data_IF_295343879716
#
_entry.id   IF_295343879716
#
_cell.length_a   1.000
_cell.length_b   1.000
_cell.length_c   1.000
_cell.angle_alpha   90.00
_cell.angle_beta   90.00
_cell.angle_gamma   90.00
#
_symmetry.space_group_name_H-M   'P 1'
#
loop_
_entity.id
_entity.type
_entity.pdbx_description
1 polymer ?
#
# COMPACT_ATOMS: atom_id res chain seq x y z
N UNK A 1 4.19 8.71 -10.29
CA UNK A 1 5.09 9.11 -11.46
C UNK A 1 6.31 7.64 -11.24
N UNK A 2 6.93 6.96 -11.85
CA UNK A 2 6.62 5.65 -12.12
C UNK A 2 8.54 5.87 -12.41
N UNK A 3 9.19 5.65 -10.98
CA UNK A 3 10.80 5.84 -11.32
C UNK A 3 11.66 5.06 -11.05
N UNK A 4 12.01 4.24 -12.34
CA UNK A 4 12.85 2.67 -12.66
C UNK A 4 13.83 3.39 -11.93
N UNK A 5 14.01 2.62 -10.76
CA UNK A 5 15.71 2.71 -10.01
C UNK A 5 16.46 1.60 -10.76
N UNK A 6 17.57 2.10 -11.59
CA UNK A 6 18.44 1.03 -12.50
C UNK A 6 19.09 0.27 -11.19
N UNK A 7 19.49 -0.61 -11.39
CA UNK A 7 20.74 -1.56 -10.44
C UNK A 7 22.19 -0.76 -10.56
N UNK A 8 22.77 -0.14 -9.54
CA UNK A 8 24.01 -0.05 -9.66
C UNK A 8 24.86 -1.14 -10.28
N UNK A 9 24.71 -2.48 -9.96
CA UNK A 9 25.27 -3.68 -9.60
C UNK A 9 26.16 -3.95 -11.43
N UNK A 10 25.24 -3.35 -12.40
CA UNK A 10 26.04 -3.76 -13.88
C UNK A 10 27.29 -2.48 -13.88
N UNK A 11 27.21 -1.54 -13.47
CA UNK A 11 28.28 -0.55 -13.15
C UNK A 11 29.64 -0.56 -12.65
N UNK A 12 29.01 -1.21 -11.27
CA UNK A 12 30.50 -2.32 -10.91
C UNK A 12 31.55 -3.06 -11.27
N UNK A 13 30.32 -3.87 -11.73
CA UNK A 13 30.83 -5.17 -12.55
C UNK A 13 31.44 -4.76 -14.00
N UNK A 14 31.32 -3.95 -14.99
CA UNK A 14 31.77 -2.81 -15.92
C UNK A 14 33.21 -2.32 -15.40
N UNK A 15 32.92 -1.68 -14.45
CA UNK A 15 34.52 -0.88 -13.99
C UNK A 15 35.08 -2.40 -13.41
N UNK A 16 34.58 -3.40 -12.54
CA UNK A 16 35.58 -4.34 -12.21
C UNK A 16 36.38 -5.39 -13.23
N UNK A 17 35.39 -5.20 -14.69
CA UNK A 17 36.04 -5.88 -15.83
C UNK A 17 37.12 -5.27 -16.36
N UNK A 18 36.91 -3.83 -16.56
CA UNK A 18 38.12 -3.01 -17.05
C UNK A 18 39.37 -2.67 -16.35
N UNK A 19 39.29 -3.07 -14.93
CA UNK A 19 40.12 -3.08 -13.92
C UNK A 19 41.11 -4.53 -14.27
N UNK A 20 40.42 -5.60 -14.04
CA UNK A 20 41.08 -6.91 -14.80
C UNK A 20 41.32 -6.66 -15.62
N UNK A 21 40.74 -6.08 -16.96
CA UNK A 21 41.86 -6.47 -18.21
C UNK A 21 43.09 -5.23 -18.21
N UNK A 22 43.15 -4.34 -17.86
CA UNK A 22 44.04 -3.47 -17.62
C UNK A 22 45.42 -3.78 -17.11
N UNK A 23 45.06 -4.92 -16.07
CA UNK A 23 45.84 -5.38 -15.46
C UNK A 23 46.99 -6.37 -16.28
N UNK A 24 46.23 -7.38 -16.89
CA UNK A 24 46.52 -8.28 -17.40
C UNK A 24 46.99 -7.61 -18.93
N UNK A 25 46.39 -6.56 -19.50
CA UNK A 25 46.87 -6.50 -20.93
C UNK A 25 47.49 -5.33 -21.23
N UNK A 26 48.26 -5.38 -22.26
CA UNK A 26 49.30 -3.84 -22.29
C UNK A 26 48.18 -3.00 -23.60
N UNK A 27 48.03 -1.77 -23.17
CA UNK A 27 47.16 -0.83 -23.62
C UNK A 27 47.53 -0.13 -24.82
N UNK A 28 48.44 -0.11 -25.53
CA UNK A 28 49.02 0.73 -26.42
C UNK A 28 48.75 0.21 -27.65
N UNK A 29 47.92 -0.84 -27.60
CA UNK A 29 48.06 -1.54 -29.01
C UNK A 29 46.02 -1.02 -29.08
N UNK A 30 45.74 -0.48 -30.70
CA UNK A 30 44.11 -0.01 -31.05
C UNK A 30 42.92 -1.14 -30.37
N UNK A 31 43.47 -1.93 -31.25
CA UNK A 31 42.85 -3.56 -31.01
C UNK A 31 42.41 -3.71 -30.02
N UNK A 32 43.51 -3.39 -28.70
CA UNK A 32 42.95 -3.88 -27.30
C UNK A 32 41.32 -2.73 -26.73
N UNK A 33 41.76 -1.36 -27.03
CA UNK A 33 40.73 -0.43 -26.56
C UNK A 33 39.31 -1.44 -27.51
N UNK A 34 39.31 -1.93 -28.86
CA UNK A 34 37.91 -1.96 -28.78
C UNK A 34 37.64 -3.24 -28.23
N UNK A 35 38.25 -4.61 -28.32
CA UNK A 35 37.62 -5.93 -27.31
C UNK A 35 37.57 -5.47 -25.85
N UNK A 36 38.25 -4.03 -25.69
CA UNK A 36 37.98 -3.74 -24.17
C UNK A 36 36.25 -2.81 -24.13
N UNK A 37 35.91 -2.04 -25.17
CA UNK A 37 34.48 -1.82 -25.37
C UNK A 37 33.84 -2.69 -25.74
N UNK A 38 34.19 -3.79 -26.36
CA UNK A 38 32.89 -4.98 -26.63
C UNK A 38 32.63 -5.73 -25.33
N UNK A 39 33.64 -5.77 -24.49
CA UNK A 39 33.60 -6.85 -23.41
C UNK A 39 33.06 -6.01 -22.53
N UNK A 40 33.13 -4.55 -22.29
CA UNK A 40 31.79 -3.54 -21.11
C UNK A 40 30.84 -3.51 -21.79
N UNK A 41 30.34 -3.95 -22.54
CA UNK A 41 28.81 -3.41 -23.76
C UNK A 41 27.96 -4.92 -22.87
N UNK A 42 29.12 -6.11 -23.46
CA UNK A 42 28.59 -7.91 -23.19
C UNK A 42 28.56 -7.82 -21.49
N UNK A 43 29.30 -7.02 -20.41
CA UNK A 43 29.08 -7.33 -18.57
C UNK A 43 27.85 -6.40 -19.04
N UNK A 44 27.57 -5.31 -19.37
CA UNK A 44 26.72 -4.55 -18.92
C UNK A 44 25.24 -4.84 -19.55
N UNK A 45 25.67 -5.97 -20.67
CA UNK A 45 23.84 -6.43 -20.94
C UNK A 45 24.05 -7.68 -20.06
N UNK A 46 24.23 -8.39 -20.06
CA UNK A 46 24.70 -9.53 -19.24
C UNK A 46 24.22 -9.27 -17.54
N UNK A 47 24.65 -8.31 -16.99
CA UNK A 47 24.53 -7.85 -15.75
C UNK A 47 22.94 -7.33 -15.68
N UNK A 48 22.80 -6.75 -16.68
CA UNK A 48 21.74 -5.79 -16.91
C UNK A 48 20.35 -6.77 -16.63
N UNK A 49 20.30 -8.01 -17.58
CA UNK A 49 19.63 -9.27 -17.66
C UNK A 49 19.53 -9.75 -16.75
N UNK A 50 20.50 -10.28 -16.09
CA UNK A 50 20.29 -11.18 -14.71
C UNK A 50 20.28 -10.27 -13.35
N UNK A 51 20.35 -8.78 -13.29
CA UNK A 51 19.45 -8.10 -12.28
C UNK A 51 18.93 -7.11 -12.82
N UNK A 52 17.54 -7.01 -13.42
CA UNK A 52 16.97 -6.61 -13.56
C UNK A 52 16.36 -5.57 -12.48
N UNK A 53 16.38 -4.10 -12.54
CA UNK A 53 16.44 -3.06 -11.16
C UNK A 53 14.81 -3.59 -11.10
N UNK A 54 14.82 -3.54 -9.51
CA UNK A 54 13.69 -3.12 -8.62
C UNK A 54 13.11 -2.29 -8.92
N UNK A 55 11.68 -2.40 -9.51
CA UNK A 55 10.56 -1.20 -9.27
C UNK A 55 10.26 -0.50 -8.07
N UNK A 56 11.15 0.06 -7.21
CA UNK A 56 10.82 0.65 -5.98
C UNK A 56 9.78 1.84 -6.34
N UNK A 57 8.49 1.84 -6.15
CA UNK A 57 7.72 2.90 -6.04
C UNK A 57 7.82 3.43 -4.75
N UNK A 58 9.00 4.86 -5.41
CA UNK A 58 9.22 6.14 -4.78
C UNK A 58 7.59 6.68 -4.18
N UNK A 59 6.63 6.44 -3.33
CA UNK A 59 5.68 7.02 -3.15
C UNK A 59 6.20 8.73 -3.00
N UNK A 60 6.67 9.46 -3.90
CA UNK A 60 6.74 11.41 -3.47
C UNK A 60 5.79 11.31 -2.62
N UNK A 61 6.20 12.08 -1.05
CA UNK A 61 5.60 12.57 -0.32
C UNK A 61 4.73 13.22 -0.61
N UNK A 62 3.35 12.97 -1.07
CA UNK A 62 2.58 13.98 -1.80
C UNK A 62 2.71 14.93 -0.63
N UNK A 63 2.73 16.28 -0.64
CA UNK A 63 2.38 17.34 1.13
C UNK A 63 1.26 16.43 0.63
N UNK A 64 0.75 16.71 2.68
CA UNK A 64 -0.22 16.19 2.73
C UNK A 64 -1.74 16.93 2.50
N UNK A 65 -2.34 16.89 1.72
CA UNK A 65 -3.17 17.47 1.47
C UNK A 65 -4.08 17.80 2.33
N UNK A 66 -4.14 19.56 2.78
CA UNK A 66 -4.80 19.91 3.72
C UNK A 66 -5.96 20.25 3.45
N UNK A 67 -7.20 20.61 4.45
CA UNK A 67 -8.49 21.00 4.46
C UNK A 67 -8.71 22.33 4.75
N UNK A 68 -7.60 22.33 5.22
CA UNK A 68 -7.71 24.37 6.38
C UNK A 68 -8.03 23.99 7.82
N UNK A 69 -9.22 23.28 7.63
CA UNK A 69 -9.50 22.71 9.08
C UNK A 69 -8.53 22.16 10.24
N UNK A 70 -8.19 22.90 11.00
CA UNK A 70 -7.01 21.81 12.08
C UNK A 70 -7.14 20.91 12.74
N UNK A 71 -8.87 20.77 13.18
CA UNK A 71 -9.00 19.46 13.86
C UNK A 71 -8.91 18.29 12.44
N UNK A 72 -9.62 18.25 11.38
CA UNK A 72 -9.31 17.26 10.13
C UNK A 72 -7.92 17.38 9.79
N UNK A 73 -7.24 18.00 10.03
CA UNK A 73 -5.96 17.87 9.64
C UNK A 73 -5.12 17.17 10.28
N UNK A 74 -5.38 17.72 11.77
CA UNK A 74 -4.79 17.10 12.83
C UNK A 74 -5.36 15.10 12.92
N UNK A 75 -5.55 14.84 12.55
CA UNK A 75 -6.85 13.45 12.50
C UNK A 75 -6.07 12.95 11.32
N UNK A 76 -6.21 13.67 9.88
CA UNK A 76 -5.24 13.24 8.66
C UNK A 76 -3.78 12.97 8.95
N UNK A 77 -3.07 13.41 9.59
CA UNK A 77 -1.75 13.46 10.00
C UNK A 77 -1.89 12.24 11.66
N UNK A 78 -2.42 12.23 12.15
CA UNK A 78 -2.40 10.92 12.80
C UNK A 78 -2.56 9.52 12.37
N UNK A 79 -3.37 9.61 11.28
CA UNK A 79 -3.67 8.64 10.29
C UNK A 79 -2.43 8.29 9.39
N UNK A 80 -1.76 9.53 8.85
CA UNK A 80 -0.51 8.85 8.18
C UNK A 80 0.49 8.42 9.31
N UNK A 81 0.77 9.07 10.42
CA UNK A 81 1.73 8.17 10.97
C UNK A 81 1.31 6.65 11.31
N UNK A 82 -0.42 6.21 11.45
CA UNK A 82 -0.89 4.97 11.72
C UNK A 82 -0.37 4.35 10.62
N UNK A 83 -0.58 4.43 9.57
CA UNK A 83 -0.05 4.00 8.04
C UNK A 83 1.35 3.51 8.43
N UNK A 84 2.22 4.82 7.99
CA UNK A 84 3.27 4.93 8.25
C UNK A 84 3.90 3.53 9.23
N UNK A 85 3.72 3.43 10.46
CA UNK A 85 3.63 2.50 11.63
C UNK A 85 3.60 1.21 11.28
N UNK A 86 2.46 0.69 10.99
CA UNK A 86 1.96 -0.48 10.09
C UNK A 86 2.68 -0.67 9.36
N UNK A 87 3.44 -0.14 8.28
CA UNK A 87 4.12 -0.23 6.85
C UNK A 87 5.33 -0.61 7.77
N UNK A 88 6.06 -0.08 8.60
CA UNK A 88 7.36 -0.12 9.19
C UNK A 88 6.80 -1.68 9.83
N UNK A 89 6.08 -2.00 10.56
CA UNK A 89 5.60 -3.35 11.04
C UNK A 89 5.53 -4.18 10.60
N UNK A 90 4.66 -4.36 9.02
CA UNK A 90 4.32 -5.44 8.08
C UNK A 90 6.32 -5.57 7.22
N UNK A 91 7.06 -4.83 7.18
CA UNK A 91 8.10 -4.41 6.69
C UNK A 91 8.97 -5.68 7.66
N UNK A 92 8.75 -5.53 8.94
CA UNK A 92 9.52 -6.41 9.81
C UNK A 92 8.96 -7.56 9.65
N UNK A 93 7.63 -7.93 9.49
CA UNK A 93 7.30 -9.25 9.84
C UNK A 93 7.39 -10.21 8.96
N UNK A 94 8.15 -11.52 9.45
CA UNK A 94 8.49 -12.78 8.09
C UNK A 94 7.45 -13.10 7.57
N UNK A 95 6.47 -13.30 8.08
CA UNK A 95 5.13 -14.38 7.79
C UNK A 95 4.48 -13.57 6.85
N UNK A 96 4.27 -14.32 5.10
CA UNK A 96 4.14 -13.66 3.99
C UNK A 96 2.32 -13.69 4.20
N UNK A 97 1.74 -14.95 4.73
CA UNK A 97 0.03 -14.62 4.74
C UNK A 97 -0.45 -13.61 5.84
N UNK A 98 0.85 -13.10 6.78
CA UNK A 98 0.32 -11.69 8.01
C UNK A 98 0.51 -10.49 6.87
N UNK A 99 1.59 -10.63 6.33
CA UNK A 99 2.10 -9.34 5.74
C UNK A 99 0.87 -8.81 4.34
N UNK A 100 0.44 -9.74 3.74
CA UNK A 100 -0.71 -10.31 2.93
C UNK A 100 -1.82 -9.29 3.85
N UNK A 101 -1.98 -10.14 4.86
CA UNK A 101 -3.43 -9.39 5.70
C UNK A 101 -2.93 -7.72 6.17
N UNK A 102 -2.06 -7.66 6.47
CA UNK A 102 -1.40 -6.12 7.10
C UNK A 102 -1.49 -4.95 5.45
N UNK A 103 -1.19 -5.44 4.03
CA UNK A 103 -1.09 -4.64 3.14
C UNK A 103 -2.21 -4.14 2.98
N UNK A 104 -3.68 -5.21 2.60
CA UNK A 104 -4.89 -4.53 2.79
C UNK A 104 -5.35 -4.09 4.21
N UNK A 105 -5.01 -4.11 5.19
CA UNK A 105 -5.69 -2.85 5.78
C UNK A 105 -5.18 -1.60 6.43
N UNK A 106 -3.71 -1.58 5.69
CA UNK A 106 -3.13 -0.59 4.89
C UNK A 106 -3.97 0.25 4.06
N UNK A 107 -3.93 -0.84 3.02
CA UNK A 107 -4.94 -0.20 2.07
C UNK A 107 -6.36 0.60 2.51
N UNK A 108 -7.03 -0.38 3.47
CA UNK A 108 -8.31 0.42 3.70
C UNK A 108 -8.14 1.16 4.79
N UNK A 109 -7.14 1.33 5.64
CA UNK A 109 -6.96 2.56 6.76
C UNK A 109 -6.75 3.62 5.93
N UNK A 110 -5.75 3.66 4.66
CA UNK A 110 -5.48 4.78 3.80
C UNK A 110 -7.02 5.63 2.95
N UNK A 111 -7.96 4.52 2.98
CA UNK A 111 -8.94 5.13 2.00
C UNK A 111 -9.76 5.37 3.01
N UNK A 112 -9.81 4.94 4.44
CA UNK A 112 -11.01 5.76 4.95
C UNK A 112 -10.54 6.89 5.49
N UNK A 113 -8.96 7.71 5.86
CA UNK A 113 -8.29 9.06 6.32
C UNK A 113 -8.65 9.68 4.12
N UNK A 114 -8.68 8.94 3.50
CA UNK A 114 -8.85 10.08 2.05
C UNK A 114 -10.70 10.35 2.33
N UNK A 115 -10.99 9.15 2.21
CA UNK A 115 -12.65 9.83 2.38
C UNK A 115 -12.83 11.18 3.51
N UNK A 116 -12.16 11.23 4.18
CA UNK A 116 -12.22 11.90 5.49
C UNK A 116 -11.54 13.17 4.63
N UNK A 117 -10.73 13.28 4.05
CA UNK A 117 -10.50 14.30 3.46
C UNK A 117 -11.32 14.87 2.43
N UNK A 118 -12.17 14.22 1.54
CA UNK A 118 -13.13 14.58 0.79
C UNK A 118 -14.49 14.73 1.18
N UNK A 119 -14.75 14.31 2.09
CA UNK A 119 -15.92 14.23 2.99
C UNK A 119 -15.86 15.00 4.60
N UNK A 120 -15.97 15.99 4.87
CA UNK A 120 -15.50 16.88 6.34
C UNK A 120 -16.77 15.97 7.17
N UNK A 121 -17.73 15.76 6.52
CA UNK A 121 -18.89 15.08 7.40
C UNK A 121 -18.64 13.77 8.00
N UNK A 122 -18.31 12.90 7.55
CA UNK A 122 -17.70 12.33 8.26
C UNK A 122 -16.29 11.96 9.33
N UNK A 123 -16.02 12.83 10.07
CA UNK A 123 -15.01 13.31 10.92
C UNK A 123 -15.36 12.72 11.93
N UNK A 124 -16.40 12.96 12.65
CA UNK A 124 -17.28 11.48 13.72
C UNK A 124 -17.18 10.18 14.06
N UNK A 125 -17.09 9.55 12.85
CA UNK A 125 -16.99 8.31 11.90
C UNK A 125 -15.64 8.05 12.60
N UNK A 126 -14.49 8.75 11.34
CA UNK A 126 -13.20 8.47 10.95
C UNK A 126 -12.87 8.94 12.88
N UNK A 127 -13.23 9.63 13.47
CA UNK A 127 -12.67 10.03 14.78
C UNK A 127 -12.46 8.86 15.53
N UNK A 128 -13.86 8.59 15.79
CA UNK A 128 -13.80 6.61 16.56
C UNK A 128 -13.22 5.74 16.04
N UNK A 129 -12.88 5.42 14.86
CA UNK A 129 -12.31 4.68 14.07
C UNK A 129 -10.67 5.10 14.46
N UNK A 130 -10.06 5.92 14.43
CA UNK A 130 -8.78 6.78 14.93
C UNK A 130 -8.38 6.67 16.24
N UNK A 131 -9.51 6.67 17.12
CA UNK A 131 -9.50 6.49 18.63
C UNK A 131 -9.48 5.33 19.45
N UNK A 132 -10.24 4.52 18.44
CA UNK A 132 -10.43 3.10 19.61
C UNK A 132 -9.77 2.19 18.54
N UNK A 133 -10.31 1.92 17.15
CA UNK A 133 -9.57 0.31 16.38
C UNK A 133 -7.93 1.12 15.84
N UNK A 134 -7.44 1.73 15.38
CA UNK A 134 -6.59 2.17 14.93
C UNK A 134 -5.39 1.27 16.20
N UNK A 135 -5.60 2.22 17.21
CA UNK A 135 -4.29 2.19 17.97
C UNK A 135 -4.37 0.36 18.98
N UNK A 136 -5.42 -0.17 18.81
CA UNK A 136 -5.75 -1.54 19.09
C UNK A 136 -5.24 -2.43 18.13
N UNK A 137 -5.15 -2.25 16.82
CA UNK A 137 -4.83 -3.36 15.80
C UNK A 137 -2.98 -2.84 15.89
N UNK A 138 -2.42 -1.47 15.50
CA UNK A 138 -0.96 -1.11 15.97
C UNK A 138 -0.82 -1.79 17.52
N UNK A 139 -1.10 -1.90 18.21
CA UNK A 139 -0.66 -2.60 19.21
C UNK A 139 -0.69 -4.39 19.43
N UNK A 140 -1.71 -4.92 18.77
CA UNK A 140 -1.67 -7.14 18.12
C UNK A 140 -0.43 -6.81 16.94
N UNK A 141 -0.35 -5.44 16.00
CA UNK A 141 0.99 -5.72 15.50
C UNK A 141 2.10 -5.63 16.16
N UNK A 142 2.64 -5.17 17.27
CA UNK A 142 3.47 -4.66 17.51
C UNK A 142 3.69 -6.14 18.57
N UNK A 143 2.88 -6.55 19.30
CA UNK A 143 3.11 -7.84 20.19
C UNK A 143 3.32 -9.07 19.10
N UNK A 144 2.70 -9.26 18.13
CA UNK A 144 3.42 -10.10 16.85
C UNK A 144 4.39 -10.19 16.44
N UNK A 145 5.18 -8.90 15.97
CA UNK A 145 6.34 -8.51 15.81
C UNK A 145 7.35 -8.88 16.90
N UNK A 146 7.48 -8.72 18.10
CA UNK A 146 8.23 -9.25 19.50
C UNK A 146 7.88 -10.25 19.85
N UNK A 147 6.61 -11.17 19.35
CA UNK A 147 6.91 -12.21 19.67
C UNK A 147 7.72 -13.63 18.44
N UNK A 148 7.74 -13.13 17.39
CA UNK A 148 8.32 -13.53 16.10
C UNK A 148 9.62 -13.50 16.25
N UNK A 149 9.55 -11.71 16.88
CA UNK A 149 11.53 -11.29 16.85
C UNK A 149 12.08 -12.39 17.94
N UNK A 150 11.11 -12.88 19.12
CA UNK A 150 11.53 -13.62 20.47
C UNK A 150 12.26 -14.98 20.05
N UNK A 151 12.28 -15.81 19.12
CA UNK A 151 12.32 -16.79 18.51
C UNK A 151 11.98 -18.17 19.97
N UNK A 152 10.65 -17.40 20.75
CA UNK A 152 10.17 -18.32 21.76
C UNK A 152 9.41 -19.58 21.25
N UNK A 153 9.52 -20.34 21.49
CA UNK A 153 8.58 -21.45 20.95
C UNK A 153 7.19 -21.90 22.08
N UNK A 154 7.12 -21.20 23.17
CA UNK A 154 6.36 -21.86 24.25
C UNK A 154 4.92 -21.93 23.94
N UNK A 155 3.83 -22.87 24.03
CA UNK A 155 2.44 -23.23 23.93
C UNK A 155 2.22 -21.31 24.19
N UNK A 156 1.87 -20.57 24.94
CA UNK A 156 1.35 -19.27 25.07
C UNK A 156 1.83 -18.23 24.25
N UNK A 157 3.34 -18.60 23.54
CA UNK A 157 3.76 -17.58 22.54
C UNK A 157 3.23 -17.66 21.16
N UNK A 158 3.43 -19.57 21.40
CA UNK A 158 2.53 -19.71 19.89
C UNK A 158 1.01 -19.56 19.55
N UNK A 159 0.57 -20.36 20.92
CA UNK A 159 -1.17 -19.67 20.90
C UNK A 159 -1.78 -18.29 20.42
N UNK A 160 -0.72 -17.20 21.49
CA UNK A 160 -1.12 -15.49 21.07
C UNK A 160 -0.89 -15.52 20.03
N UNK A 161 0.36 -15.76 18.95
CA UNK A 161 0.38 -15.40 17.25
C UNK A 161 -0.62 -16.23 17.16
N UNK A 162 -1.27 -17.27 16.74
CA UNK A 162 -2.15 -17.72 16.42
C UNK A 162 -3.72 -16.74 16.55
N UNK A 163 -4.11 -16.39 17.40
CA UNK A 163 -5.36 -15.79 17.98
C UNK A 163 -4.69 -14.20 17.28
N UNK A 164 -3.73 -13.85 17.73
CA UNK A 164 -3.31 -12.75 16.83
C UNK A 164 -3.50 -12.63 14.90
N UNK A 165 -3.05 -13.08 14.42
CA UNK A 165 -3.74 -13.83 13.36
C UNK A 165 -5.04 -14.04 12.89
N UNK A 166 -5.64 -14.65 13.57
CA UNK A 166 -6.87 -14.94 13.07
C UNK A 166 -7.80 -13.41 13.67
N UNK A 167 -7.12 -12.62 14.58
CA UNK A 167 -7.76 -11.52 15.07
C UNK A 167 -7.74 -10.25 13.38
N UNK A 168 -6.68 -10.68 13.27
CA UNK A 168 -6.27 -9.80 11.78
C UNK A 168 -6.96 -10.10 10.64
N UNK A 169 -7.79 -11.25 10.81
CA UNK A 169 -8.41 -11.44 9.78
C UNK A 169 -10.32 -10.24 9.87
N UNK A 170 -10.66 -10.26 11.60
CA UNK A 170 -11.34 -9.88 11.84
C UNK A 170 -11.52 -8.40 11.80
N UNK A 171 -10.25 -7.84 12.17
CA UNK A 171 -9.88 -6.47 11.87
C UNK A 171 -10.07 -5.93 10.65
N UNK A 172 -9.70 -6.74 9.40
CA UNK A 172 -9.86 -6.36 8.32
C UNK A 172 -11.15 -6.55 7.32
N UNK A 173 -11.97 -7.30 7.85
CA UNK A 173 -13.51 -7.21 7.63
C UNK A 173 -14.20 -6.32 8.38
N UNK A 174 -13.74 -6.00 9.47
CA UNK A 174 -14.51 -4.94 10.25
C UNK A 174 -14.30 -3.34 9.42
N UNK A 175 -12.94 -3.44 9.21
CA UNK A 175 -12.25 -2.31 8.54
C UNK A 175 -12.94 -2.13 7.04
N UNK A 176 -13.20 -3.31 6.38
CA UNK A 176 -14.43 -2.86 4.85
C UNK A 176 -15.25 -2.56 5.25
N UNK A 177 -15.84 -2.96 6.39
CA UNK A 177 -17.39 -2.56 6.80
C UNK A 177 -17.91 -1.11 7.20
N UNK A 178 -17.01 -1.24 7.97
CA UNK A 178 -16.43 0.37 8.71
C UNK A 178 -16.37 1.02 7.15
N UNK A 179 -15.40 0.99 6.49
CA UNK A 179 -15.06 2.08 5.08
C UNK A 179 -16.75 2.08 4.44
N UNK A 180 -17.26 1.28 3.96
CA UNK A 180 -18.61 0.63 3.25
C UNK A 180 -19.41 1.81 4.08
N UNK A 181 -19.74 1.89 4.97
CA UNK A 181 -20.53 2.36 5.99
C UNK A 181 -20.27 3.97 5.83
N UNK A 182 -19.09 4.57 5.70
CA UNK A 182 -18.86 6.14 5.21
C UNK A 182 -19.86 6.39 4.64
N UNK A 183 -20.22 5.80 3.28
CA UNK A 183 -21.45 5.70 1.89
C UNK A 183 -22.63 5.62 2.51
N UNK A 184 -23.07 5.00 3.69
CA UNK A 184 -24.38 4.96 3.84
C UNK A 184 -25.51 6.45 3.65
N UNK A 185 -24.65 7.06 4.12
CA UNK A 185 -26.00 8.66 3.74
C UNK A 185 -25.75 9.13 2.28
N UNK A 186 -24.55 9.07 1.38
CA UNK A 186 -25.02 9.44 -0.24
C UNK A 186 -25.44 8.29 -0.64
N UNK A 187 -25.67 6.57 -0.28
CA UNK A 187 -26.46 6.06 -1.11
C UNK A 187 -27.54 6.41 -0.91
N UNK A 188 -28.56 6.60 0.32
CA UNK A 188 -29.65 7.22 1.09
C UNK A 188 -29.87 8.39 -0.04
N UNK A 189 -29.29 8.99 -0.16
CA UNK A 189 -29.68 10.49 -1.07
C UNK A 189 -29.81 10.15 -2.25
N UNK A 190 -28.78 9.69 -3.51
CA UNK A 190 -29.14 8.81 -4.47
C UNK A 190 -29.98 7.89 -5.13
N UNK A 191 -30.26 7.34 -3.61
CA UNK A 191 -31.55 6.40 -3.67
C UNK A 191 -32.87 7.28 -3.89
N UNK A 192 -32.73 7.90 -2.85
CA UNK A 192 -34.25 9.63 -3.34
C UNK A 192 -34.11 9.85 -4.46
N UNK A 193 -32.95 10.04 -5.26
CA UNK A 193 -33.25 10.75 -6.52
C UNK A 193 -33.74 10.40 -7.27
N UNK A 194 -33.13 8.91 -7.38
CA UNK A 194 -33.30 7.96 -8.28
C UNK A 194 -34.81 7.88 -8.77
N UNK A 195 -35.66 7.23 -6.87
CA UNK A 195 -37.20 7.36 -6.85
C UNK A 195 -37.75 8.68 -7.03
N UNK A 196 -37.36 10.04 -7.22
CA UNK A 196 -37.57 11.32 -7.53
C UNK A 196 -38.11 11.52 -9.55
N UNK A 197 -36.61 10.70 -9.57
CA UNK A 197 -36.55 11.06 -11.24
C UNK A 197 -36.77 9.50 -11.82
N UNK A 198 -37.09 8.75 -11.38
CA UNK A 198 -38.46 7.59 -11.94
C UNK A 198 -40.29 8.30 -11.49
N UNK A 199 -40.10 8.62 -10.44
CA UNK A 199 -41.60 9.12 -10.66
C UNK A 199 -42.08 10.36 -11.80
N UNK A 200 -40.99 11.21 -12.31
CA UNK A 200 -41.35 12.12 -13.14
C UNK A 200 -41.04 11.62 -14.49
N UNK A 201 -40.49 10.42 -14.86
CA UNK A 201 -40.29 9.60 -15.96
C UNK A 201 -41.68 9.19 -16.17
N UNK A 202 -42.34 8.80 -14.84
CA UNK A 202 -43.44 8.13 -15.25
C UNK A 202 -44.51 9.12 -15.35
N UNK A 203 -44.84 9.83 -15.10
CA UNK A 203 -45.40 10.86 -15.18
C UNK A 203 -45.60 11.62 -16.49
N UNK A 204 -44.08 11.59 -17.12
CA UNK A 204 -43.83 12.17 -18.54
C UNK A 204 -44.18 10.88 -19.52
N UNK A 205 -44.56 9.54 -18.98
CA UNK A 205 -44.82 8.72 -20.11
C UNK A 205 -43.62 7.84 -20.60
N UNK A 206 -42.28 8.07 -20.14
CA UNK A 206 -41.49 7.96 -20.41
C UNK A 206 -40.59 6.52 -20.26
N UNK A 207 -41.28 6.17 -18.64
CA UNK A 207 -41.20 4.87 -18.69
C UNK A 207 -42.14 3.72 -18.93
N UNK A 208 -41.63 2.64 -19.78
CA UNK A 208 -43.04 1.96 -20.59
C UNK A 208 -42.50 1.05 -18.79
N UNK A 209 -43.59 -0.12 -18.29
CA UNK A 209 -43.73 -0.31 -16.39
C UNK A 209 -43.05 -1.88 -16.86
N UNK A 210 -41.69 -2.02 -17.70
CA UNK A 210 -41.09 -3.13 -17.71
C UNK A 210 -39.52 -2.56 -16.52
N UNK A 211 -39.45 -1.89 -16.41
CA UNK A 211 -38.05 -1.99 -15.24
C UNK A 211 -38.43 -2.18 -13.86
N UNK A 212 -38.90 -3.08 -13.48
CA UNK A 212 -39.04 -4.02 -12.84
C UNK A 212 -37.74 -4.41 -11.86
N UNK A 213 -36.97 -4.03 -11.15
CA UNK A 213 -35.95 -4.08 -10.28
C UNK A 213 -36.51 -5.68 -9.36
N UNK A 214 -36.12 -7.34 -10.04
CA UNK A 214 -36.26 -7.87 -9.67
C UNK A 214 -35.31 -8.22 -8.15
N UNK A 215 -35.96 -7.16 -7.63
CA UNK A 215 -35.17 -7.68 -5.70
C UNK A 215 -35.13 -9.63 -5.68
N UNK A 216 -33.76 -9.68 -5.43
CA UNK A 216 -33.49 -11.54 -5.10
C UNK A 216 -32.33 -11.05 -3.70
#
# INVERSE_FOLDING_TARGET
>A
MEIKKKSVVPVYGVAAAWTLYCLLFPLYRTWHIIVLVCLAVLTYLGLSAIFPGKTEFIEIPEEPERTGDGKIDARLAEGEKAVAEMRRLRNAIQDEHVRKKLDEIILVTDKIFKKLLLDPDAYSQVKRFADFYLPTTIKLLHTYDRFGQSGAKGENVTGTIERIDSALDTILDSYKKFFDSLFANQALDIETDIRVLESMLKKEGLLNSEFGITRN
#
